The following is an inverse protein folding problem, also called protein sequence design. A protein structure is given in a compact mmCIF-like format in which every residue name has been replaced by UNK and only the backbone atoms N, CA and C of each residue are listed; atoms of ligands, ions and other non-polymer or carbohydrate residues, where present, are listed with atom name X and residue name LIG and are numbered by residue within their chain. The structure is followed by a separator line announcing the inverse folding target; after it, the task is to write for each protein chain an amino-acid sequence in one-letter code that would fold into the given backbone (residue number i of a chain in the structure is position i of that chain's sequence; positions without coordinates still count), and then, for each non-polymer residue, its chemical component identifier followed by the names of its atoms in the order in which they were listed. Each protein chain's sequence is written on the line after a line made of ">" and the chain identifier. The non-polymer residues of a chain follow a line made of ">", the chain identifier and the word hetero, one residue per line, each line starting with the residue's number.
data_IF_491819080731
#
_entry.id   IF_491819080731
#
_cell.length_a   1.000
_cell.length_b   1.000
_cell.length_c   1.000
_cell.angle_alpha   90.00
_cell.angle_beta   90.00
_cell.angle_gamma   90.00
#
_symmetry.space_group_name_H-M   'P 1'
#
loop_
_entity.id
_entity.type
_entity.pdbx_description
1 polymer ?
#
# COMPACT_ATOMS: atom_id res chain seq x y z
N UNK A 1 -37.86 -6.60 5.43
CA UNK A 1 -36.54 -6.41 4.72
C UNK A 1 -35.57 -6.20 5.54
N UNK A 2 -34.34 -5.97 5.93
CA UNK A 2 -33.43 -5.46 6.47
C UNK A 2 -33.31 -4.28 6.13
N UNK A 3 -32.82 -2.87 7.16
CA UNK A 3 -32.70 -1.32 6.43
C UNK A 3 -31.53 -1.70 5.80
N UNK A 4 -31.17 -1.72 4.33
CA UNK A 4 -29.69 -1.60 3.52
C UNK A 4 -29.03 0.09 4.11
N UNK A 5 -28.38 -0.31 5.07
CA UNK A 5 -27.57 0.95 5.88
C UNK A 5 -26.43 1.55 4.28
N UNK A 6 -27.40 2.30 3.65
CA UNK A 6 -26.83 2.99 2.69
C UNK A 6 -25.70 3.59 3.29
N UNK A 7 -24.05 3.12 2.34
CA UNK A 7 -23.11 3.54 2.98
C UNK A 7 -23.37 5.27 2.69
N UNK A 8 -22.78 6.10 3.73
CA UNK A 8 -23.02 7.43 3.13
C UNK A 8 -21.99 7.93 2.52
N UNK A 9 -20.69 6.99 2.74
CA UNK A 9 -19.43 7.45 1.72
C UNK A 9 -19.12 5.73 1.40
N UNK A 10 -18.65 6.23 -0.21
CA UNK A 10 -18.31 4.91 -0.42
C UNK A 10 -16.30 5.10 -0.81
N UNK A 11 -16.02 6.00 0.78
CA UNK A 11 -14.39 6.36 0.61
C UNK A 11 -14.18 6.60 2.10
N UNK A 12 -12.51 6.17 2.51
CA UNK A 12 -12.05 5.66 3.84
C UNK A 12 -11.28 6.43 3.47
N UNK A 13 -10.57 7.20 4.75
CA UNK A 13 -9.24 7.96 4.90
C UNK A 13 -8.88 7.38 6.14
N UNK A 14 -7.66 7.41 6.42
CA UNK A 14 -6.84 6.65 7.60
C UNK A 14 -5.82 7.29 7.40
N UNK A 15 -5.49 7.76 9.03
CA UNK A 15 -4.15 8.79 9.52
C UNK A 15 -3.51 7.82 10.06
N UNK A 16 -1.86 7.92 9.84
CA UNK A 16 -1.50 8.10 11.24
C UNK A 16 0.21 8.97 11.50
N UNK A 17 0.22 9.68 12.66
CA UNK A 17 1.82 10.13 12.69
C UNK A 17 2.72 8.94 13.10
N UNK A 18 3.86 8.57 12.35
CA UNK A 18 4.81 7.87 12.87
C UNK A 18 6.16 8.25 13.00
N UNK A 19 6.57 8.69 14.49
CA UNK A 19 7.77 8.94 15.16
C UNK A 19 9.17 8.86 14.52
N UNK A 20 9.23 8.38 12.86
CA UNK A 20 10.53 8.04 12.04
C UNK A 20 10.42 8.95 11.25
N UNK A 21 11.86 9.81 10.62
CA UNK A 21 12.10 10.14 9.13
C UNK A 21 11.43 10.01 8.12
N UNK A 22 10.60 11.01 6.94
CA UNK A 22 9.86 10.59 6.01
C UNK A 22 10.74 9.63 5.37
N UNK A 23 12.10 10.01 4.99
CA UNK A 23 12.90 8.83 3.82
C UNK A 23 13.24 7.38 4.24
N UNK A 24 12.81 7.18 5.86
CA UNK A 24 12.73 5.72 6.75
C UNK A 24 11.20 4.92 6.05
N UNK A 25 10.77 6.12 6.66
CA UNK A 25 8.75 5.50 6.62
C UNK A 25 8.53 5.36 5.00
N UNK A 26 9.37 6.38 4.21
CA UNK A 26 8.62 5.80 2.48
C UNK A 26 9.72 4.51 2.10
N UNK A 27 10.57 4.41 3.10
CA UNK A 27 11.16 3.12 2.41
C UNK A 27 10.76 1.77 2.77
N UNK A 28 9.33 1.43 3.48
CA UNK A 28 8.55 0.76 3.48
C UNK A 28 7.61 0.76 3.03
N UNK A 29 6.69 1.80 2.13
CA UNK A 29 5.67 2.18 1.63
C UNK A 29 6.18 1.82 0.04
N UNK A 30 7.24 2.49 -0.47
CA UNK A 30 7.78 2.53 -2.07
C UNK A 30 8.11 1.03 -2.43
N UNK A 31 6.81 0.75 -3.52
CA UNK A 31 6.90 -0.35 -4.12
C UNK A 31 7.79 -0.21 -5.08
N UNK A 32 9.15 -1.45 -5.43
CA UNK A 32 10.06 -0.46 -6.65
C UNK A 32 9.88 -1.05 -7.75
N UNK A 33 9.51 0.25 -8.62
CA UNK A 33 9.16 0.04 -10.04
C UNK A 33 10.23 -0.44 -10.53
N UNK A 34 10.09 -1.45 -11.76
CA UNK A 34 11.36 -2.49 -12.08
C UNK A 34 12.35 -1.67 -12.68
N UNK A 35 13.40 -1.63 -12.09
CA UNK A 35 14.74 -1.03 -12.45
C UNK A 35 14.86 -1.57 -13.97
N UNK A 36 14.77 -1.35 -14.91
CA UNK A 36 14.52 -1.65 -15.99
C UNK A 36 16.33 -2.28 -16.03
N UNK A 37 16.83 -3.81 -15.76
CA UNK A 37 17.99 -3.94 -16.19
C UNK A 37 18.23 -4.19 -17.45
N UNK A 38 19.13 -2.99 -17.54
CA UNK A 38 19.78 -2.96 -18.83
C UNK A 38 20.48 -3.81 -18.78
N UNK A 39 19.96 -5.00 -19.87
CA UNK A 39 20.69 -6.37 -19.87
C UNK A 39 22.43 -6.67 -20.22
N UNK A 40 22.74 -5.50 -20.55
CA UNK A 40 24.38 -5.30 -21.01
C UNK A 40 25.51 -4.42 -20.32
N UNK A 41 25.18 -4.17 -19.27
CA UNK A 41 26.33 -3.60 -18.11
C UNK A 41 26.90 -4.49 -17.43
N UNK A 42 27.87 -5.54 -17.55
CA UNK A 42 28.94 -6.20 -15.80
C UNK A 42 28.33 -4.86 -15.07
N UNK A 43 27.86 -5.68 -13.71
CA UNK A 43 27.46 -5.68 -12.64
C UNK A 43 29.03 -4.25 -12.13
N UNK A 44 28.85 -3.49 -11.42
CA UNK A 44 29.63 -2.54 -10.72
C UNK A 44 29.81 -2.89 -9.57
N UNK A 45 30.86 -3.10 -9.02
CA UNK A 45 30.39 -3.92 -7.56
C UNK A 45 30.46 -2.70 -6.62
N UNK A 46 29.32 -3.31 -6.10
CA UNK A 46 28.89 -2.42 -5.07
C UNK A 46 27.38 -2.23 -5.59
N UNK A 47 26.48 -3.48 -6.45
CA UNK A 47 24.81 -3.20 -6.39
C UNK A 47 24.49 -3.26 -4.56
N UNK A 48 24.05 -2.84 -3.98
CA UNK A 48 23.52 -3.23 -3.00
C UNK A 48 22.34 -3.80 -3.27
N UNK A 49 21.80 -5.32 -3.15
CA UNK A 49 20.88 -5.95 -3.67
C UNK A 49 19.28 -5.17 -2.97
N UNK A 50 19.33 -4.60 -2.72
CA UNK A 50 17.79 -3.83 -2.21
C UNK A 50 16.52 -5.29 -3.17
N UNK A 51 16.48 -5.83 -2.15
CA UNK A 51 15.42 -6.87 -1.98
C UNK A 51 13.89 -5.92 -2.10
N UNK A 52 12.89 -5.91 -3.13
CA UNK A 52 12.11 -5.75 -2.99
C UNK A 52 10.94 -5.26 -1.53
N UNK A 53 10.82 -3.98 -2.04
CA UNK A 53 10.35 -3.31 -0.89
C UNK A 53 8.69 -3.91 -0.94
N UNK A 54 8.68 -4.39 0.33
CA UNK A 54 7.33 -5.07 0.28
C UNK A 54 6.63 -5.00 1.49
N UNK A 55 5.23 -4.84 0.68
CA UNK A 55 4.28 -4.49 1.91
C UNK A 55 4.05 -5.63 3.19
N UNK A 56 4.46 -7.09 2.32
CA UNK A 56 4.39 -7.65 3.75
C UNK A 56 5.79 -7.73 4.79
N UNK A 57 6.84 -6.76 4.63
CA UNK A 57 7.76 -6.46 5.50
C UNK A 57 7.17 -5.70 6.78
N UNK A 58 6.39 -5.01 6.28
CA UNK A 58 5.68 -4.16 7.44
C UNK A 58 4.00 -4.57 8.08
N UNK A 59 3.65 -4.78 7.17
CA UNK A 59 2.00 -5.15 7.50
C UNK A 59 1.77 -6.68 7.27
N UNK A 60 1.21 -7.01 8.98
CA UNK A 60 1.87 -8.29 9.04
C UNK A 60 0.23 -9.04 8.78
N UNK A 61 -1.04 -8.50 8.42
CA UNK A 61 -2.06 -9.23 7.56
C UNK A 61 -1.40 -9.82 5.70
N UNK A 62 -0.49 -9.13 5.34
CA UNK A 62 0.67 -9.91 4.00
C UNK A 62 1.37 -10.88 4.47
N UNK A 63 1.14 -11.92 3.76
CA UNK A 63 1.94 -13.42 4.50
C UNK A 63 3.03 -13.66 3.11
N UNK A 64 2.71 -13.16 1.99
CA UNK A 64 3.65 -12.96 0.80
C UNK A 64 3.37 -11.66 0.36
N UNK A 65 4.14 -11.10 -0.36
CA UNK A 65 4.39 -10.23 -1.77
C UNK A 65 4.96 -10.47 -2.94
N UNK A 66 4.41 -10.42 -3.91
CA UNK A 66 4.92 -11.08 -5.44
C UNK A 66 4.90 -10.39 -6.50
N UNK A 67 5.69 -10.16 -7.45
CA UNK A 67 5.13 -9.51 -9.00
C UNK A 67 4.53 -10.50 -9.58
N UNK A 68 3.46 -10.36 -9.94
CA UNK A 68 2.56 -11.12 -10.81
C UNK A 68 3.51 -11.45 -12.34
N UNK A 69 3.51 -12.91 -12.62
CA UNK A 69 4.30 -13.29 -13.81
C UNK A 69 3.03 -13.12 -14.95
N UNK A 70 3.98 -12.63 -15.81
CA UNK A 70 3.46 -12.49 -17.10
C UNK A 70 2.53 -10.99 -17.36
N UNK A 71 2.56 -9.91 -16.40
CA UNK A 71 2.40 -9.19 -16.90
C UNK A 71 3.05 -8.23 -17.63
N UNK A 72 2.27 -6.79 -18.47
CA UNK A 72 3.12 -6.54 -19.17
C UNK A 72 4.54 -6.02 -19.12
N UNK A 73 5.22 -5.92 -19.91
CA UNK A 73 6.31 -5.27 -19.41
C UNK A 73 6.55 -3.60 -18.64
N UNK A 74 5.04 -3.15 -19.31
CA UNK A 74 4.82 -1.78 -18.91
C UNK A 74 3.89 -2.23 -17.55
N UNK A 75 3.35 -2.82 -17.13
CA UNK A 75 2.15 -2.61 -15.96
C UNK A 75 2.91 -3.93 -14.78
N UNK A 76 2.93 -2.56 -13.45
CA UNK A 76 3.78 -2.93 -12.37
C UNK A 76 2.20 -3.90 -11.68
N UNK A 77 1.88 -5.29 -11.78
CA UNK A 77 1.13 -5.76 -10.98
C UNK A 77 1.66 -6.88 -10.15
N UNK A 78 1.25 -6.28 -8.42
CA UNK A 78 1.83 -7.25 -7.36
C UNK A 78 0.76 -7.78 -6.97
N UNK A 79 1.34 -9.04 -6.81
CA UNK A 79 0.10 -10.14 -5.77
C UNK A 79 0.67 -10.57 -4.39
N UNK A 80 -0.11 -9.54 -3.76
CA UNK A 80 -0.32 -9.73 -1.95
C UNK A 80 -1.16 -11.05 -1.72
N UNK A 81 -0.90 -11.79 -1.14
CA UNK A 81 -1.10 -13.03 -0.29
C UNK A 81 -1.78 -12.80 1.34
N UNK A 82 -2.63 -12.61 1.80
CA UNK A 82 -3.19 -12.55 2.90
C UNK A 82 -3.26 -13.74 3.90
N UNK A 83 -2.86 -13.54 5.40
CA UNK A 83 -2.74 -14.64 6.57
C UNK A 83 -4.42 -15.30 6.54
N UNK A 84 -5.31 -14.76 6.14
CA UNK A 84 -6.78 -15.11 5.97
C UNK A 84 -7.27 -16.06 4.56
N UNK A 85 -6.33 -16.20 3.58
CA UNK A 85 -6.55 -16.93 2.59
C UNK A 85 -6.63 -16.43 1.27
N UNK A 86 -6.80 -14.75 1.91
CA UNK A 86 -7.13 -13.44 0.47
C UNK A 86 -6.21 -13.51 0.00
N UNK A 87 -6.28 -13.40 -1.55
CA UNK A 87 -5.18 -13.06 -2.37
C UNK A 87 -5.84 -11.98 -3.29
N UNK A 88 -4.98 -10.53 -3.63
CA UNK A 88 -4.99 -9.47 -4.41
C UNK A 88 -4.02 -9.54 -5.33
N UNK A 89 -4.73 -9.14 -6.74
CA UNK A 89 -3.90 -8.37 -7.17
C UNK A 89 -3.92 -7.04 -7.67
N UNK A 90 -2.85 -6.48 -7.01
CA UNK A 90 -3.43 -5.36 -7.39
C UNK A 90 -2.23 -4.16 -8.21
N UNK A 91 -2.77 -3.45 -9.02
CA UNK A 91 -2.01 -2.86 -9.92
C UNK A 91 -1.79 -1.11 -9.72
N UNK A 92 -0.21 -1.00 -9.63
CA UNK A 92 0.35 0.34 -9.73
C UNK A 92 -0.11 1.39 -10.85
N UNK A 93 -0.95 2.10 -10.47
CA UNK A 93 -1.43 3.39 -11.17
C UNK A 93 -0.67 4.90 -11.36
N UNK A 94 0.07 4.84 -10.05
CA UNK A 94 0.36 5.70 -9.91
C UNK A 94 1.84 5.86 -8.75
N UNK A 95 3.17 6.44 -9.54
CA UNK A 95 3.88 6.56 -8.10
C UNK A 95 4.67 7.81 -8.38
N UNK A 96 4.96 8.61 -7.23
CA UNK A 96 6.10 9.51 -7.07
C UNK A 96 6.82 9.50 -6.13
N UNK A 97 8.11 9.34 -6.16
CA UNK A 97 9.58 9.69 -4.88
C UNK A 97 9.17 10.86 -4.72
N UNK A 98 8.91 11.64 -5.31
CA UNK A 98 9.33 13.31 -5.24
C UNK A 98 8.36 13.89 -4.00
N UNK A 99 6.80 13.55 -4.38
CA UNK A 99 5.74 13.42 -3.65
C UNK A 99 5.60 12.34 -2.55
N UNK A 100 6.04 11.50 -2.60
CA UNK A 100 6.25 10.40 -2.01
C UNK A 100 4.97 9.66 -1.23
N UNK A 101 4.04 9.67 -2.68
CA UNK A 101 2.48 8.81 -2.79
C UNK A 101 3.02 7.27 -3.68
N UNK A 102 2.08 6.34 -3.37
CA UNK A 102 1.25 5.39 -4.36
C UNK A 102 0.18 5.47 -4.56
N UNK A 103 -0.51 5.39 -5.75
CA UNK A 103 -2.11 5.01 -5.91
C UNK A 103 -2.26 3.62 -6.57
N UNK A 104 -2.67 2.79 -6.47
CA UNK A 104 -2.66 1.68 -6.85
C UNK A 104 -4.46 0.73 -6.71
N UNK A 105 -4.84 -0.01 -7.99
CA UNK A 105 -6.06 -0.44 -7.50
C UNK A 105 -6.02 -2.01 -7.57
N UNK A 106 -7.21 -2.79 -6.99
CA UNK A 106 -7.37 -4.17 -7.02
C UNK A 106 -7.79 -4.20 -8.67
N UNK A 107 -7.22 -5.46 -9.00
CA UNK A 107 -7.43 -5.96 -10.48
C UNK A 107 -8.43 -7.63 -10.32
N UNK A 108 -7.92 -8.37 -9.13
CA UNK A 108 -8.66 -9.59 -9.39
C UNK A 108 -8.33 -9.87 -7.37
N UNK A 109 -9.42 -10.35 -7.47
CA UNK A 109 -9.56 -10.96 -5.58
C UNK A 109 -9.74 -12.55 -5.39
N UNK A 110 -8.87 -13.50 -4.75
CA UNK A 110 -9.78 -14.30 -4.26
C UNK A 110 -9.48 -14.69 -2.75
N UNK A 111 -11.14 -14.77 -2.37
CA UNK A 111 -12.24 -14.76 -2.86
C UNK A 111 -12.97 -13.54 -3.69
N UNK A 112 -13.82 -13.59 -4.41
CA UNK A 112 -13.68 -12.57 -5.50
C UNK A 112 -14.98 -11.34 -4.77
N UNK A 113 -14.12 -10.13 -5.10
CA UNK A 113 -14.93 -8.84 -4.50
C UNK A 113 -16.59 -9.18 -4.63
N UNK A 114 -17.12 -8.44 -3.49
CA UNK A 114 -18.60 -8.25 -4.10
C UNK A 114 -19.15 -6.67 -4.50
N UNK A 115 -18.05 -5.86 -4.58
CA UNK A 115 -17.92 -4.77 -5.63
C UNK A 115 -16.89 -4.57 -6.84
N UNK A 116 -17.33 -3.49 -7.84
CA UNK A 116 -16.55 -3.50 -8.71
C UNK A 116 -15.04 -3.28 -8.89
N UNK A 117 -15.13 -2.26 -8.25
CA UNK A 117 -13.43 -1.46 -7.95
C UNK A 117 -12.97 -0.58 -6.77
N UNK A 118 -11.32 -0.98 -6.20
CA UNK A 118 -11.13 0.13 -5.43
C UNK A 118 -10.02 0.68 -5.59
N UNK A 119 -9.63 1.86 -5.63
CA UNK A 119 -8.75 2.63 -5.50
C UNK A 119 -7.85 3.15 -4.51
N UNK A 120 -6.52 2.95 -3.89
CA UNK A 120 -5.97 3.43 -3.06
C UNK A 120 -5.11 4.04 -3.14
N UNK A 121 -4.68 5.28 -2.65
CA UNK A 121 -3.41 5.79 -2.50
C UNK A 121 -2.79 6.07 -0.76
N UNK A 122 -1.66 5.52 -0.42
CA UNK A 122 -1.06 5.95 0.25
C UNK A 122 0.14 7.13 0.46
N UNK A 123 -0.02 7.80 1.38
CA UNK A 123 0.80 9.48 1.09
C UNK A 123 1.58 9.47 2.32
N UNK A 124 2.63 10.20 2.04
CA UNK A 124 3.48 10.11 2.85
C UNK A 124 4.46 11.90 2.92
N UNK A 125 4.00 12.87 4.17
CA UNK A 125 4.20 13.91 4.27
C UNK A 125 5.43 13.96 5.88
N UNK A 126 6.19 14.96 5.56
CA UNK A 126 7.22 15.43 6.29
C UNK A 126 6.48 16.10 7.43
N UNK A 127 6.99 15.62 8.83
CA UNK A 127 5.98 16.95 9.76
C UNK A 127 7.19 17.99 9.88
N UNK A 128 7.31 18.78 9.41
CA UNK A 128 8.38 20.38 9.59
C UNK A 128 8.36 20.82 10.96
N UNK A 129 7.41 20.61 11.83
CA UNK A 129 7.66 21.61 12.94
C UNK A 129 6.64 21.13 14.04
N UNK A 130 6.58 21.53 15.55
CA UNK A 130 5.77 21.24 16.44
C UNK A 130 6.24 19.92 17.34
N UNK A 131 5.46 19.58 18.60
CA UNK A 131 6.23 18.69 19.30
C UNK A 131 6.61 17.08 18.34
N UNK A 132 6.30 16.66 17.22
CA UNK A 132 6.13 15.73 16.43
C UNK A 132 7.34 16.01 15.09
N UNK A 133 8.36 16.89 15.11
CA UNK A 133 8.51 17.74 14.45
C UNK A 133 10.12 16.29 13.60
N UNK A 134 10.03 15.87 12.45
CA UNK A 134 10.99 14.89 12.40
C UNK A 134 10.39 13.58 12.09
N UNK A 135 8.64 13.60 12.20
CA UNK A 135 8.46 12.51 12.28
C UNK A 135 7.57 12.54 10.59
N UNK A 136 6.86 11.49 10.30
CA UNK A 136 6.15 11.66 9.15
C UNK A 136 4.65 11.85 9.61
N UNK A 137 3.61 11.95 8.79
CA UNK A 137 2.38 12.10 9.03
C UNK A 137 1.88 11.22 7.69
N UNK A 138 1.24 9.74 7.49
CA UNK A 138 1.44 8.75 6.68
C UNK A 138 -0.28 8.71 6.27
N UNK A 139 -0.87 9.18 5.41
CA UNK A 139 -2.36 8.90 4.80
C UNK A 139 -2.98 8.20 4.16
N UNK A 140 -4.01 6.96 4.31
CA UNK A 140 -3.69 5.82 3.46
C UNK A 140 -5.71 6.19 3.12
N UNK A 141 -5.94 6.11 1.47
CA UNK A 141 -7.26 6.54 1.24
C UNK A 141 -7.65 5.12 0.62
N UNK A 142 -8.56 5.16 0.63
CA UNK A 142 -9.44 3.88 -0.22
C UNK A 142 -11.05 4.49 -1.15
N UNK A 143 -10.99 4.85 -2.21
CA UNK A 143 -12.27 4.72 -3.11
C UNK A 143 -12.83 3.79 -3.81
N UNK A 144 -14.08 3.31 -3.40
CA UNK A 144 -13.95 1.98 -3.55
C UNK A 144 -15.63 2.67 -4.82
N UNK A 145 -16.08 1.60 -5.55
CA UNK A 145 -17.18 1.92 -6.34
C UNK A 145 -18.51 1.80 -5.43
N UNK A 146 -20.22 2.34 -6.31
CA UNK A 146 -21.24 2.77 -5.49
C UNK A 146 -21.76 1.05 -4.92
N UNK A 147 -21.48 -0.07 -5.72
CA UNK A 147 -21.82 -0.80 -5.11
C UNK A 147 -21.24 -1.84 -3.53
N UNK A 148 -20.30 -1.14 -3.54
CA UNK A 148 -19.22 -1.56 -1.98
C UNK A 148 -20.69 -1.20 -1.20
N UNK A 149 -20.74 -2.58 -0.18
CA UNK A 149 -22.02 -2.25 1.18
C UNK A 149 -21.05 -1.54 1.98
N UNK A 150 -21.58 -1.46 3.78
CA UNK A 150 -21.04 -0.68 4.85
C UNK A 150 -19.86 -1.29 5.32
N UNK A 151 -20.24 -2.62 5.02
CA UNK A 151 -19.46 -3.77 6.33
C UNK A 151 -18.15 -3.81 5.38
N UNK A 152 -17.99 -4.11 4.02
CA UNK A 152 -16.65 -3.83 3.05
C UNK A 152 -16.18 -2.17 3.78
N UNK A 153 -16.73 -1.61 3.59
CA UNK A 153 -16.13 0.16 3.73
C UNK A 153 -15.89 0.13 5.54
N UNK A 154 -16.36 -0.77 5.85
CA UNK A 154 -15.97 -0.60 7.67
C UNK A 154 -14.34 -2.05 7.74
N UNK A 155 -14.53 -3.01 7.38
CA UNK A 155 -13.38 -3.86 7.26
C UNK A 155 -12.23 -3.31 6.62
N UNK A 156 -12.14 -2.67 5.21
CA UNK A 156 -11.36 -1.54 4.84
C UNK A 156 -10.60 -0.60 5.28
N UNK A 157 -11.61 -0.01 6.49
CA UNK A 157 -10.85 1.08 7.73
C UNK A 157 -10.22 0.57 8.74
N UNK A 158 -10.50 -0.66 9.21
CA UNK A 158 -9.76 -1.31 9.76
C UNK A 158 -8.49 -1.59 9.46
N UNK A 159 -8.51 -2.56 8.57
CA UNK A 159 -7.06 -3.05 7.85
C UNK A 159 -6.60 -2.10 7.60
N UNK A 160 -6.84 -0.54 7.16
CA UNK A 160 -5.64 -0.03 7.12
C UNK A 160 -4.96 0.79 8.34
N UNK A 161 -5.89 1.15 9.41
CA UNK A 161 -5.71 1.13 10.72
C UNK A 161 -4.95 0.45 11.49
N UNK A 162 -4.51 -1.21 10.72
CA UNK A 162 -4.42 -1.89 11.71
C UNK A 162 -2.51 -1.96 10.84
N UNK A 163 -2.57 -2.08 9.37
CA UNK A 163 -1.10 -1.65 8.47
C UNK A 163 -0.70 -0.57 8.79
N UNK A 164 -1.35 0.48 9.03
CA UNK A 164 -0.64 1.97 9.42
C UNK A 164 0.17 1.74 11.39
N UNK A 165 -0.36 1.10 12.00
CA UNK A 165 -0.01 0.78 13.34
C UNK A 165 1.05 -0.10 13.43
N UNK A 166 0.92 -0.84 12.40
CA UNK A 166 2.19 -2.10 11.81
C UNK A 166 3.73 -1.25 11.47
N UNK A 167 2.96 -0.19 10.32
CA UNK A 167 4.28 0.52 9.65
C UNK A 167 4.60 1.17 11.00
N UNK A 168 4.42 1.51 12.11
CA UNK A 168 4.70 2.69 12.99
C UNK A 168 5.41 1.56 13.54
N UNK A 169 5.24 0.31 13.98
CA UNK A 169 6.16 -0.56 15.22
C UNK A 169 7.44 -0.98 14.20
N UNK A 170 7.11 -0.91 12.97
CA UNK A 170 8.68 -1.17 12.10
C UNK A 170 9.72 -0.30 11.85
N UNK A 171 8.82 1.34 11.47
CA UNK A 171 9.50 1.78 11.19
C UNK A 171 9.95 2.89 12.72
N UNK A 172 9.33 2.72 13.49
CA UNK A 172 10.46 3.18 15.15
C UNK A 172 10.80 2.22 15.48
N UNK A 173 11.35 1.13 15.21
CA UNK A 173 12.56 0.30 15.78
C UNK A 173 13.59 0.68 15.30
N UNK A 174 14.62 1.29 15.70
CA UNK A 174 16.11 1.67 15.24
C UNK A 174 16.79 0.43 14.83
#
# INVERSE_FOLDING_TARGET
>A
MAPSTIPTSTSVVESAVIRAPLSHVWHYIKLQVRSRKFKDKKPFNGAHTDNPQDFSKFWSAVSKSEFAKGASEETDIVKWTFKDGTVLEVKQEEHSTINHYITYSVITSQPELSYTSVVSTVRCYAVSSGALEGSTFVEWTGNFSSDADASVIQDAKFKRREALADLAKVAEKK
#
